data_IF_824538582763
#
_entry.id   IF_824538582763
#
_cell.length_a   1.000
_cell.length_b   1.000
_cell.length_c   1.000
_cell.angle_alpha   90.00
_cell.angle_beta   90.00
_cell.angle_gamma   90.00
#
_symmetry.space_group_name_H-M   'P 1'
#
loop_
_entity.id
_entity.type
_entity.pdbx_description
1 polymer ?
#
# COMPACT_ATOMS: atom_id res chain seq x y z
N UNK A 1 -7.10 3.54 18.90
CA UNK A 1 -7.82 2.21 17.57
C UNK A 1 -9.16 3.46 16.63
N UNK A 2 -9.70 3.89 17.53
CA UNK A 2 -10.81 4.66 16.69
C UNK A 2 -10.38 5.87 15.92
N UNK A 3 -8.89 6.27 15.81
CA UNK A 3 -8.33 7.54 15.14
C UNK A 3 -7.60 7.01 14.19
N UNK A 4 -6.95 5.99 13.95
CA UNK A 4 -6.36 5.59 12.87
C UNK A 4 -7.37 5.02 11.58
N UNK A 5 -8.90 4.51 11.86
CA UNK A 5 -10.00 4.32 11.39
C UNK A 5 -10.38 5.90 10.27
N UNK A 6 -10.54 6.85 11.10
CA UNK A 6 -10.42 7.63 10.43
C UNK A 6 -9.39 8.54 9.27
N UNK A 7 -8.09 8.17 9.64
CA UNK A 7 -7.08 8.43 8.84
C UNK A 7 -6.76 7.91 7.18
N UNK A 8 -7.12 6.53 7.14
CA UNK A 8 -7.47 5.36 5.96
C UNK A 8 -9.05 6.20 4.84
N UNK A 9 -9.94 7.05 6.13
CA UNK A 9 -11.37 7.24 5.31
C UNK A 9 -11.35 8.99 4.79
N UNK A 10 -9.89 9.67 5.37
CA UNK A 10 -9.94 10.99 4.91
C UNK A 10 -9.37 11.03 3.86
N UNK A 11 -9.63 11.66 2.69
CA UNK A 11 -8.05 12.17 1.69
C UNK A 11 -7.59 13.53 2.16
N UNK A 12 -7.16 14.26 3.10
CA UNK A 12 -6.81 15.39 3.12
C UNK A 12 -7.89 16.23 2.46
N UNK A 13 -7.43 16.88 1.75
CA UNK A 13 -8.53 18.38 0.79
C UNK A 13 -8.64 17.72 -0.27
N UNK A 14 -7.85 16.56 -0.66
CA UNK A 14 -8.78 16.24 -1.96
C UNK A 14 -9.79 15.46 -2.33
N UNK A 15 -10.97 15.82 -3.18
CA UNK A 15 -11.72 15.18 -3.86
C UNK A 15 -11.23 13.54 -3.96
N UNK A 16 -12.42 12.58 -3.90
CA UNK A 16 -11.91 10.98 -4.22
C UNK A 16 -11.74 11.23 -5.47
N UNK A 17 -12.08 11.87 -6.41
CA UNK A 17 -11.95 12.21 -7.73
C UNK A 17 -10.64 12.69 -8.35
N UNK A 18 -10.22 13.57 -7.61
CA UNK A 18 -8.64 14.11 -7.36
C UNK A 18 -7.83 13.29 -7.09
N UNK A 19 -7.97 12.60 -5.62
CA UNK A 19 -7.50 11.08 -5.54
C UNK A 19 -6.89 10.06 -6.38
N UNK A 20 -8.10 9.53 -7.19
CA UNK A 20 -7.90 8.76 -8.48
C UNK A 20 -7.12 9.23 -9.56
N UNK A 21 -7.49 10.58 -9.67
CA UNK A 21 -6.48 11.01 -10.91
C UNK A 21 -5.36 11.27 -10.49
N UNK A 22 -4.61 11.13 -9.41
CA UNK A 22 -3.29 11.17 -8.82
C UNK A 22 -2.74 10.25 -8.50
N UNK A 23 -3.22 9.43 -7.89
CA UNK A 23 -2.92 8.20 -7.48
C UNK A 23 -2.81 7.12 -8.74
N UNK A 24 -3.77 7.37 -9.76
CA UNK A 24 -3.72 5.93 -10.39
C UNK A 24 -3.58 6.50 -12.17
N UNK A 25 -4.49 7.43 -12.22
CA UNK A 25 -5.15 7.87 -13.88
C UNK A 25 -3.45 8.70 -14.35
N UNK A 26 -2.54 9.67 -13.63
CA UNK A 26 -1.78 10.14 -13.93
C UNK A 26 -0.07 9.07 -13.59
N UNK A 27 -0.38 8.40 -12.92
CA UNK A 27 0.86 7.59 -12.58
C UNK A 27 0.83 6.10 -13.00
N UNK A 28 1.24 6.43 -14.43
CA UNK A 28 1.77 4.86 -15.36
C UNK A 28 2.38 3.85 -14.08
N UNK A 29 3.46 3.67 -13.34
CA UNK A 29 3.47 2.91 -12.61
C UNK A 29 2.28 2.13 -11.84
N UNK A 30 1.84 3.16 -11.49
CA UNK A 30 0.92 1.81 -10.24
C UNK A 30 -0.32 1.33 -11.13
N UNK A 31 -0.43 2.16 -12.37
CA UNK A 31 -1.74 1.43 -13.57
C UNK A 31 -0.79 0.20 -14.12
N UNK A 32 1.02 0.05 -14.13
CA UNK A 32 1.67 -0.73 -14.66
C UNK A 32 1.59 -2.26 -13.61
N UNK A 33 1.43 -1.92 -12.35
CA UNK A 33 1.58 -2.60 -11.72
C UNK A 33 -0.16 -3.24 -11.08
N UNK A 34 -1.00 -2.99 -11.27
CA UNK A 34 -2.49 -3.42 -11.66
C UNK A 34 -2.53 -4.13 -12.69
N UNK A 35 -2.01 -3.64 -13.99
CA UNK A 35 -1.34 -4.71 -14.89
C UNK A 35 -0.90 -6.01 -14.74
N UNK A 36 -0.05 -5.65 -14.37
CA UNK A 36 1.12 -6.94 -13.85
C UNK A 36 0.64 -8.01 -13.03
N UNK A 37 -0.39 -7.39 -12.03
CA UNK A 37 -0.92 -8.27 -11.43
C UNK A 37 -2.37 -9.37 -11.72
N UNK A 38 -3.26 -8.47 -12.82
CA UNK A 38 -3.96 -9.10 -13.52
C UNK A 38 -3.65 -9.84 -14.51
N UNK A 39 -2.06 -9.89 -15.03
CA UNK A 39 -1.43 -11.11 -15.78
C UNK A 39 -1.08 -11.86 -14.84
N UNK A 40 -0.95 -12.35 -13.54
CA UNK A 40 -0.52 -13.07 -12.80
C UNK A 40 -2.20 -13.79 -12.25
N UNK A 41 -3.41 -13.25 -12.35
CA UNK A 41 -4.19 -14.24 -12.19
C UNK A 41 -4.22 -15.32 -13.01
N UNK A 42 -4.91 -16.91 -12.14
CA UNK A 42 -4.19 -18.17 -13.15
C UNK A 42 -5.83 -18.20 -14.19
N UNK A 43 -5.56 -18.91 -15.08
CA UNK A 43 -6.70 -18.97 -16.01
C UNK A 43 -7.83 -19.45 -15.80
N UNK A 44 -9.24 -19.23 -15.81
CA UNK A 44 -10.15 -20.23 -15.49
C UNK A 44 -10.85 -19.79 -13.78
N UNK A 45 -9.96 -18.65 -13.19
CA UNK A 45 -10.67 -17.67 -12.19
C UNK A 45 -11.82 -17.46 -12.48
N UNK A 46 -12.76 -17.91 -11.30
CA UNK A 46 -14.28 -17.82 -11.89
C UNK A 46 -14.61 -16.53 -10.68
N UNK A 47 -13.92 -16.78 -9.43
CA UNK A 47 -14.22 -15.94 -7.96
C UNK A 47 -12.75 -15.16 -7.17
N UNK A 48 -13.33 -13.76 -7.11
CA UNK A 48 -11.64 -13.37 -6.68
C UNK A 48 -12.17 -12.29 -5.85
N UNK A 49 -11.63 -12.33 -4.57
CA UNK A 49 -11.57 -11.44 -3.59
C UNK A 49 -10.66 -10.48 -3.24
N UNK A 50 -10.80 -8.50 -4.02
CA UNK A 50 -9.63 -7.79 -2.95
C UNK A 50 -9.77 -6.93 -1.91
N UNK A 51 -9.06 -7.43 -1.03
CA UNK A 51 -8.93 -7.20 0.52
C UNK A 51 -8.44 -5.69 0.19
N UNK A 52 -9.18 -4.65 1.12
CA UNK A 52 -8.70 -3.79 0.68
C UNK A 52 -8.60 -2.73 -0.68
N UNK A 53 -9.93 -2.82 -1.29
CA UNK A 53 -10.04 -2.86 -3.01
C UNK A 53 -9.87 -1.40 -2.58
N UNK A 54 -10.22 -0.41 -1.50
CA UNK A 54 -10.43 1.45 -1.66
C UNK A 54 -11.55 1.66 -3.16
N UNK A 55 -10.73 2.47 -3.47
CA UNK A 55 -12.03 3.05 -5.17
C UNK A 55 -12.03 2.25 -6.03
N UNK A 56 -11.92 0.83 -5.63
CA UNK A 56 -12.03 -0.46 -6.72
C UNK A 56 -11.21 -0.49 -8.56
N UNK A 57 -10.55 0.29 -8.51
CA UNK A 57 -9.66 0.72 -9.82
C UNK A 57 -9.05 -0.75 -10.54
N UNK A 58 -8.65 -1.49 -9.47
CA UNK A 58 -8.16 -3.18 -9.83
C UNK A 58 -8.69 -3.91 -10.05
N UNK A 59 -10.45 -4.01 -9.49
CA UNK A 59 -11.79 -4.71 -9.64
C UNK A 59 -12.13 -3.76 -11.07
N UNK A 60 -12.15 -2.79 -11.72
CA UNK A 60 -12.27 -2.30 -12.53
C UNK A 60 -11.64 -2.75 -13.90
N UNK A 61 -10.25 -2.62 -13.68
CA UNK A 61 -9.16 -3.23 -14.93
C UNK A 61 -9.42 -4.68 -14.94
N UNK A 62 -9.59 -5.29 -13.65
CA UNK A 62 -9.93 -6.83 -13.91
C UNK A 62 -11.24 -7.28 -14.79
N UNK A 63 -12.09 -6.50 -14.45
CA UNK A 63 -13.08 -6.53 -15.07
C UNK A 63 -13.08 -6.08 -16.84
N UNK A 64 -12.45 -5.52 -17.00
CA UNK A 64 -12.45 -4.90 -18.58
C UNK A 64 -11.34 -5.52 -18.89
N UNK A 65 -10.01 -6.28 -18.25
CA UNK A 65 -9.34 -7.09 -19.43
C UNK A 65 -9.11 -8.66 -19.01
N UNK A 66 -10.22 -9.16 -18.16
CA UNK A 66 -10.97 -10.72 -17.66
C UNK A 66 -12.17 -11.11 -17.74
N UNK A 67 -12.34 -9.93 -17.44
CA UNK A 67 -13.98 -10.19 -17.49
C UNK A 67 -14.78 -10.77 -16.43
N UNK A 68 -13.82 -10.45 -15.74
CA UNK A 68 -14.09 -11.49 -14.38
C UNK A 68 -14.52 -10.31 -12.96
N UNK A 69 -15.96 -10.49 -13.30
CA UNK A 69 -16.37 -9.71 -11.37
C UNK A 69 -16.23 -9.80 -10.63
N UNK A 70 -14.90 -9.39 -9.95
CA UNK A 70 -14.11 -9.41 -8.76
C UNK A 70 -15.18 -8.90 -7.68
N UNK A 71 -14.99 -9.39 -6.63
CA UNK A 71 -15.62 -8.68 -5.11
C UNK A 71 -14.65 -7.86 -4.34
N UNK A 72 -14.79 -6.76 -3.84
CA UNK A 72 -14.27 -5.96 -2.91
C UNK A 72 -14.59 -5.86 -1.57
N UNK A 73 -13.33 -5.38 -0.51
CA UNK A 73 -13.89 -5.09 0.48
C UNK A 73 -12.54 -3.78 0.78
N UNK A 74 -13.43 -2.73 1.78
CA UNK A 74 -12.48 -2.10 2.16
C UNK A 74 -12.95 -1.18 3.63
N UNK A 75 -12.38 -0.96 4.34
CA UNK A 75 -12.47 -0.49 5.60
C UNK A 75 -13.08 1.19 5.22
N UNK A 76 -12.69 1.94 4.82
CA UNK A 76 -13.43 3.14 4.69
C UNK A 76 -14.50 3.07 3.62
N UNK A 77 -15.76 3.24 4.26
CA UNK A 77 -17.30 3.89 3.84
C UNK A 77 -17.50 4.82 2.53
N UNK A 78 -16.56 5.40 2.38
CA UNK A 78 -16.15 6.84 1.45
C UNK A 78 -15.97 6.24 0.25
N UNK A 79 -14.69 5.25 0.12
CA UNK A 79 -14.40 4.54 -1.12
C UNK A 79 -15.26 3.31 -1.34
N UNK A 80 -15.69 2.63 -0.59
CA UNK A 80 -16.92 1.85 -0.57
C UNK A 80 -17.91 1.99 -1.55
N UNK A 81 -18.57 3.20 -1.15
CA UNK A 81 -19.79 4.11 -1.68
C UNK A 81 -19.12 4.48 -3.26
N UNK A 82 -18.07 5.15 -3.69
CA UNK A 82 -17.61 5.45 -4.84
C UNK A 82 -17.43 4.12 -5.11
N UNK A 83 -16.74 3.36 -5.26
CA UNK A 83 -16.85 2.43 -6.23
C UNK A 83 -18.04 1.43 -6.36
N UNK A 84 -19.01 1.71 -5.37
CA UNK A 84 -20.44 0.88 -5.56
C UNK A 84 -20.76 1.82 -6.84
N UNK A 85 -20.56 3.41 -6.59
CA UNK A 85 -21.47 4.16 -7.54
C UNK A 85 -21.05 4.44 -9.46
N UNK A 86 -19.78 3.56 -9.05
CA UNK A 86 -19.31 3.20 -10.83
C UNK A 86 -19.93 1.31 -10.84
N UNK A 87 -20.38 0.91 -10.65
CA UNK A 87 -21.12 -0.54 -10.59
C UNK A 87 -20.38 -1.69 -10.39
N UNK A 88 -19.44 -1.22 -8.55
CA UNK A 88 -18.80 -2.50 -8.86
C UNK A 88 -19.31 -3.56 -7.54
N UNK A 89 -18.44 -4.61 -7.38
CA UNK A 89 -18.95 -5.50 -5.93
C UNK A 89 -18.71 -5.10 -4.83
N UNK A 90 -18.85 -4.62 -4.11
CA UNK A 90 -17.95 -3.80 -3.05
C UNK A 90 -18.44 -3.77 -1.73
N UNK A 91 -17.80 -4.01 -0.85
CA UNK A 91 -18.66 -3.74 0.83
C UNK A 91 -17.59 -3.22 1.69
N UNK A 92 -18.28 -2.70 2.39
CA UNK A 92 -17.63 -1.89 4.41
C UNK A 92 -16.97 -3.38 4.57
N UNK A 93 -15.96 -3.66 5.07
CA UNK A 93 -14.76 -4.92 5.79
C UNK A 93 -14.12 -4.76 6.49
N UNK A 94 -13.46 -5.25 7.43
CA UNK A 94 -12.65 -5.30 7.93
C UNK A 94 -11.10 -6.36 7.60
N UNK A 95 -10.49 -6.17 7.53
CA UNK A 95 -9.49 -7.27 6.28
C UNK A 95 -9.26 -8.65 7.82
N UNK A 96 -9.36 -8.20 9.09
CA UNK A 96 -9.17 -8.99 10.17
C UNK A 96 -10.22 -9.76 10.05
N UNK A 97 -11.38 -9.75 10.14
CA UNK A 97 -12.64 -10.31 9.95
C UNK A 97 -13.62 -10.06 9.02
N UNK A 98 -13.38 -11.62 8.18
CA UNK A 98 -14.00 -11.55 6.29
C UNK A 98 -15.28 -12.42 6.61
N UNK A 99 -16.49 -11.67 6.18
CA UNK A 99 -17.89 -12.21 6.61
C UNK A 99 -17.95 -13.16 5.01
N UNK A 100 -17.02 -14.02 4.67
CA UNK A 100 -17.14 -14.84 3.88
C UNK A 100 -16.80 -16.73 4.29
N UNK A 101 -17.28 -17.40 3.44
CA UNK A 101 -17.27 -19.04 4.32
C UNK A 101 -15.71 -19.36 3.31
N UNK A 102 -15.20 -20.26 3.85
CA UNK A 102 -13.99 -20.84 3.89
C UNK A 102 -14.01 -20.78 2.56
N UNK A 103 -12.72 -21.31 1.79
CA UNK A 103 -12.15 -21.47 0.31
C UNK A 103 -13.06 -20.79 -0.65
N UNK A 104 -14.21 -20.02 -0.36
CA UNK A 104 -15.04 -19.32 -1.16
C UNK A 104 -14.51 -18.46 -2.51
N UNK A 105 -13.44 -17.95 -2.51
CA UNK A 105 -12.35 -17.63 -3.82
C UNK A 105 -11.64 -18.13 -4.22
N UNK A 106 -11.64 -18.15 -5.50
CA UNK A 106 -9.88 -18.87 -6.36
C UNK A 106 -9.30 -17.96 -6.24
N UNK A 107 -9.27 -16.95 -5.98
CA UNK A 107 -8.00 -16.21 -5.99
C UNK A 107 -8.95 -15.21 -4.79
N UNK A 108 -7.94 -14.66 -4.29
CA UNK A 108 -7.79 -13.25 -3.21
C UNK A 108 -6.21 -12.38 -3.08
N UNK A 109 -6.85 -11.07 -3.39
CA UNK A 109 -5.74 -10.46 -3.73
C UNK A 109 -5.87 -8.93 -2.55
N UNK A 110 -4.37 -8.94 -1.93
CA UNK A 110 -4.13 -7.61 -0.98
C UNK A 110 -2.65 -6.92 -1.70
N UNK A 111 -3.69 -5.82 -2.47
CA UNK A 111 -3.05 -4.79 -2.88
C UNK A 111 -2.10 -3.16 -2.53
N UNK A 112 -1.39 -3.24 -1.85
CA UNK A 112 -0.70 -2.11 -0.87
C UNK A 112 -1.93 -2.15 0.34
N UNK A 113 -2.45 -3.01 0.81
CA UNK A 113 -2.74 -2.96 2.12
C UNK A 113 -1.91 -3.70 3.47
N UNK A 114 -1.08 -4.92 3.22
CA UNK A 114 -0.81 -5.41 4.30
C UNK A 114 0.32 -4.83 4.94
N UNK A 115 1.44 -3.74 4.86
CA UNK A 115 2.29 -2.87 5.44
C UNK A 115 1.25 -1.69 6.04
N UNK A 116 -0.16 -1.50 6.00
CA UNK A 116 -0.74 -0.22 6.90
C UNK A 116 -1.55 -1.00 7.84
N UNK A 117 -1.09 -2.67 8.07
CA UNK A 117 -2.71 -3.46 9.45
C UNK A 117 -1.58 -2.53 10.37
N UNK A 118 -1.89 -2.71 11.42
CA UNK A 118 -1.63 -2.68 13.21
C UNK A 118 -1.56 -4.04 13.55
N UNK A 119 -0.35 -4.07 13.94
CA UNK A 119 0.02 -5.17 15.09
C UNK A 119 -1.30 -5.80 15.59
N UNK A 120 -1.82 -7.03 15.16
CA UNK A 120 -2.77 -8.06 15.71
C UNK A 120 -3.87 -7.68 14.74
N UNK A 121 -4.28 -7.18 13.97
CA UNK A 121 -5.10 -6.91 12.87
C UNK A 121 -4.43 -7.09 11.80
N UNK A 122 -3.32 -7.35 11.69
CA UNK A 122 -2.44 -8.34 10.41
C UNK A 122 -2.31 -9.43 10.92
N UNK A 123 -1.68 -10.34 11.97
CA UNK A 123 -2.02 -11.64 12.33
C UNK A 123 -3.28 -12.06 11.85
N UNK A 124 -4.19 -11.44 12.49
CA UNK A 124 -6.17 -12.10 11.92
C UNK A 124 -6.36 -12.07 10.03
N UNK A 125 -5.75 -10.81 9.31
CA UNK A 125 -6.30 -10.53 7.90
C UNK A 125 -5.09 -11.91 7.62
N UNK A 126 -4.06 -12.08 8.34
CA UNK A 126 -3.01 -13.11 7.26
C UNK A 126 -3.86 -14.25 7.38
N UNK A 127 -4.41 -14.71 8.37
CA UNK A 127 -5.44 -16.40 8.88
C UNK A 127 -6.87 -15.83 7.78
N UNK A 128 -7.44 -14.73 8.07
CA UNK A 128 -8.91 -14.72 7.24
C UNK A 128 -8.33 -14.27 5.32
N UNK A 129 -7.59 -14.09 5.49
CA UNK A 129 -6.79 -13.95 3.38
C UNK A 129 -6.78 -15.61 3.20
N UNK A 130 -5.83 -16.82 4.45
CA UNK A 130 -5.81 -17.71 3.97
C UNK A 130 -6.91 -18.73 4.03
N UNK A 131 -7.69 -18.41 5.06
CA UNK A 131 -8.99 -18.82 5.10
C UNK A 131 -9.86 -18.92 4.04
N UNK A 132 -10.42 -17.64 3.35
CA UNK A 132 -11.35 -17.83 2.62
C UNK A 132 -10.70 -17.72 0.82
N UNK A 133 -9.52 -17.68 0.94
CA UNK A 133 -8.55 -18.00 -0.53
C UNK A 133 -8.60 -19.64 -0.84
N UNK A 134 -9.66 -20.06 -2.26
CA UNK A 134 -9.72 -21.84 -2.54
C UNK A 134 -8.00 -21.71 -2.91
N UNK A 135 -7.60 -21.60 -3.49
CA UNK A 135 -6.22 -22.04 -4.76
C UNK A 135 -5.50 -21.00 -4.52
N UNK A 136 -5.36 -20.08 -4.93
CA UNK A 136 -4.38 -18.41 -5.00
C UNK A 136 -4.61 -17.30 -4.11
N UNK A 137 -3.13 -16.55 -4.02
CA UNK A 137 -3.23 -15.30 -3.25
C UNK A 137 -2.27 -14.70 -3.64
N UNK A 138 -2.77 -13.38 -3.87
CA UNK A 138 -1.91 -12.75 -4.56
C UNK A 138 -1.48 -11.46 -3.97
N UNK A 139 -0.41 -10.97 -3.60
CA UNK A 139 -0.27 -9.66 -2.78
C UNK A 139 1.09 -9.01 -3.30
N UNK A 140 0.84 -7.71 -3.61
CA UNK A 140 1.78 -6.18 -3.94
C UNK A 140 1.85 -5.63 -2.49
N UNK A 141 3.00 -5.63 -1.98
CA UNK A 141 3.70 -4.66 -1.12
C UNK A 141 4.78 -3.75 -1.71
N UNK A 142 5.42 -2.34 -0.95
CA UNK A 142 6.47 -1.55 -1.46
C UNK A 142 7.73 -2.54 -0.78
N UNK A 143 8.88 -2.17 -1.99
CA UNK A 143 9.94 -3.59 -1.42
C UNK A 143 10.74 -3.03 -0.85
N UNK A 144 11.78 -3.51 0.53
CA UNK A 144 12.62 -2.83 1.42
C UNK A 144 12.56 -1.68 1.62
N UNK A 145 11.33 -1.02 1.52
CA UNK A 145 11.14 0.58 1.80
C UNK A 145 11.64 1.12 2.86
N UNK A 146 12.45 2.27 2.87
CA UNK A 146 12.61 3.09 4.34
C UNK A 146 11.94 3.89 4.27
N UNK A 147 11.49 3.76 5.99
CA UNK A 147 10.22 4.52 6.25
C UNK A 147 11.05 5.37 7.02
N UNK A 148 10.18 6.65 6.72
CA UNK A 148 10.33 8.04 7.36
C UNK A 148 9.60 8.60 8.30
N UNK A 149 10.50 8.43 9.56
CA UNK A 149 9.95 9.15 10.69
C UNK A 149 9.72 10.53 10.99
N UNK A 150 8.36 11.19 11.32
CA UNK A 150 8.19 12.28 11.83
C UNK A 150 8.04 12.38 13.49
N UNK A 151 8.20 13.83 13.97
CA UNK A 151 7.47 14.12 14.89
C UNK A 151 6.93 14.88 14.74
N UNK A 152 5.51 14.72 15.76
CA UNK A 152 3.79 15.69 15.62
C UNK A 152 4.81 17.22 16.56
N UNK A 153 4.52 18.27 15.55
CA UNK A 153 5.28 19.38 16.65
C UNK A 153 3.77 19.94 17.78
N UNK A 154 2.71 19.39 17.52
CA UNK A 154 1.64 19.56 18.52
C UNK A 154 1.71 18.47 20.09
N UNK A 155 2.03 17.01 19.45
CA UNK A 155 1.73 15.92 20.72
C UNK A 155 3.33 15.30 21.12
N UNK A 156 4.48 15.84 20.10
CA UNK A 156 5.62 14.90 20.26
C UNK A 156 5.14 13.63 19.77
N UNK A 157 4.08 13.06 19.60
CA UNK A 157 4.42 11.23 19.30
C UNK A 157 5.12 11.50 17.99
N UNK A 158 6.16 10.08 17.62
CA UNK A 158 6.69 9.70 16.29
C UNK A 158 6.57 8.95 15.57
N UNK A 159 5.93 8.81 14.34
CA UNK A 159 5.04 8.11 13.61
C UNK A 159 5.36 7.96 12.20
N UNK A 160 5.43 6.81 11.52
CA UNK A 160 5.71 6.93 9.78
C UNK A 160 4.23 7.26 9.18
N UNK A 161 4.50 8.67 8.28
CA UNK A 161 3.50 9.04 7.54
C UNK A 161 2.97 8.81 6.90
N UNK A 162 3.13 7.38 5.97
CA UNK A 162 2.83 6.63 5.24
C UNK A 162 1.40 5.49 6.05
N UNK A 163 2.26 6.15 7.27
CA UNK A 163 1.35 4.49 7.77
C UNK A 163 1.63 3.32 7.80
N UNK A 164 2.94 2.90 7.35
CA UNK A 164 3.59 1.62 7.08
C UNK A 164 4.12 1.24 8.41
N UNK A 165 3.59 0.26 9.09
CA UNK A 165 3.95 -0.63 10.14
C UNK A 165 4.92 -1.96 9.91
N UNK A 166 5.63 -2.00 8.80
CA UNK A 166 6.59 -3.17 8.24
C UNK A 166 7.17 -3.00 7.18
N UNK A 167 8.50 -3.55 6.46
CA UNK A 167 8.97 -3.88 6.00
C UNK A 167 8.99 -5.21 5.05
N UNK A 168 8.49 -5.02 3.92
CA UNK A 168 8.43 -6.23 2.87
C UNK A 168 9.83 -6.75 2.43
N UNK A 169 10.52 -7.81 2.50
CA UNK A 169 11.65 -8.47 1.93
C UNK A 169 11.34 -9.85 1.37
N UNK A 170 11.91 -10.26 0.45
CA UNK A 170 12.07 -11.79 -0.16
C UNK A 170 11.76 -12.66 1.00
N UNK A 171 13.00 -12.85 2.03
CA UNK A 171 13.02 -13.84 3.59
C UNK A 171 11.24 -13.20 4.31
N UNK A 172 10.57 -12.39 4.58
CA UNK A 172 9.34 -11.88 5.40
C UNK A 172 8.49 -12.77 4.19
N UNK A 173 8.17 -13.13 3.28
CA UNK A 173 6.87 -13.41 2.19
C UNK A 173 7.30 -15.32 2.49
N UNK A 174 8.68 -15.62 2.83
CA UNK A 174 8.48 -17.48 2.40
C UNK A 174 7.14 -17.91 3.21
N UNK A 175 6.69 -17.40 4.07
CA UNK A 175 5.74 -18.68 4.93
C UNK A 175 4.69 -16.97 5.04
N UNK A 176 4.50 -16.18 4.63
CA UNK A 176 3.27 -15.26 5.10
C UNK A 176 1.92 -16.31 5.41
N UNK A 177 1.46 -17.12 4.52
CA UNK A 177 0.14 -17.37 4.83
C UNK A 177 -0.01 -18.92 5.21
N UNK A 178 -0.33 -19.10 6.24
CA UNK A 178 -0.99 -21.22 6.22
C UNK A 178 -1.38 -21.58 5.22
N UNK A 179 -1.12 -22.69 5.47
CA UNK A 179 -1.55 -23.55 4.29
C UNK A 179 -1.36 -23.20 2.87
N UNK A 180 -0.25 -22.43 2.62
CA UNK A 180 0.51 -21.95 1.12
C UNK A 180 1.45 -22.16 1.04
N UNK A 181 2.15 -21.99 -0.18
CA UNK A 181 3.39 -22.37 -1.04
C UNK A 181 3.81 -21.18 -1.21
N UNK A 182 4.64 -20.46 -1.52
CA UNK A 182 5.53 -18.98 -2.22
C UNK A 182 5.95 -19.67 -4.00
N UNK A 183 4.93 -19.23 -4.88
CA UNK A 183 5.03 -19.91 -6.07
C UNK A 183 6.06 -19.07 -6.91
N UNK A 184 5.91 -17.80 -6.47
CA UNK A 184 6.47 -16.57 -7.43
C UNK A 184 6.56 -15.45 -6.77
N UNK A 185 7.68 -14.48 -6.69
CA UNK A 185 8.20 -13.09 -6.45
C UNK A 185 8.64 -12.67 -7.92
N UNK A 186 7.68 -11.49 -7.87
CA UNK A 186 8.18 -10.33 -9.03
C UNK A 186 8.60 -8.70 -8.17
N UNK A 187 9.37 -8.11 -8.52
CA UNK A 187 10.07 -6.78 -8.33
C UNK A 187 9.74 -5.76 -9.42
N UNK A 188 9.15 -5.40 -9.45
CA UNK A 188 8.56 -4.32 -10.56
C UNK A 188 8.62 -2.77 -9.89
N UNK A 189 8.34 -1.76 -11.09
CA UNK A 189 8.66 -0.29 -10.78
C UNK A 189 10.07 -0.10 -10.27
N UNK A 190 10.42 1.27 -10.40
CA UNK A 190 11.39 1.75 -9.87
C UNK A 190 11.69 3.24 -8.98
N UNK A 191 12.63 2.41 -7.35
CA UNK A 191 12.55 4.07 -6.60
C UNK A 191 14.10 4.22 -6.82
N UNK A 192 14.18 5.31 -6.36
CA UNK A 192 15.45 5.93 -6.04
C UNK A 192 15.72 6.26 -4.47
N UNK A 193 16.44 5.10 -3.32
CA UNK A 193 16.09 5.13 -2.22
C UNK A 193 17.74 5.49 -1.27
N UNK A 194 17.82 6.04 -0.50
CA UNK A 194 19.23 6.48 0.42
C UNK A 194 19.44 5.34 0.80
N UNK A 195 20.93 4.71 0.30
CA UNK A 195 21.29 3.63 0.98
C UNK A 195 21.95 3.52 2.10
N UNK A 196 21.77 4.72 3.21
CA UNK A 196 22.09 4.69 4.17
C UNK A 196 21.35 3.99 5.25
N UNK A 197 22.53 3.05 6.44
CA UNK A 197 21.01 2.85 7.46
C UNK A 197 19.93 2.98 8.24
N UNK A 198 19.13 2.57 8.34
CA UNK A 198 17.96 2.93 9.08
C UNK A 198 18.45 4.01 10.06
N UNK A 199 18.77 3.65 11.13
CA UNK A 199 19.74 3.88 12.62
C UNK A 199 20.25 5.74 12.04
N UNK A 200 21.35 5.77 11.28
CA UNK A 200 21.46 7.08 10.66
C UNK A 200 20.63 7.59 9.63
N UNK A 201 19.84 7.52 9.47
CA UNK A 201 18.48 8.16 8.48
C UNK A 201 17.65 9.15 9.74
N UNK A 202 17.56 8.05 10.88
CA UNK A 202 16.61 8.49 11.89
C UNK A 202 16.76 9.74 12.11
N UNK A 203 18.58 9.94 12.61
CA UNK A 203 19.35 10.84 13.07
C UNK A 203 19.09 12.06 12.11
N UNK A 204 19.78 11.53 10.97
CA UNK A 204 19.09 12.64 9.72
C UNK A 204 18.19 13.18 9.50
N UNK A 205 17.17 12.39 9.84
CA UNK A 205 15.67 12.88 9.79
C UNK A 205 15.10 13.95 10.70
N UNK A 206 15.63 13.99 12.00
CA UNK A 206 15.44 14.21 13.17
C UNK A 206 16.47 16.16 12.95
N UNK A 207 17.33 15.49 12.28
CA UNK A 207 18.70 16.79 12.23
C UNK A 207 17.64 18.11 10.90
N UNK A 208 17.10 17.42 10.75
CA UNK A 208 16.51 18.52 9.29
C UNK A 208 15.36 18.28 9.92
N UNK A 209 16.42 20.29 9.47
CA UNK A 209 15.36 22.11 9.91
C UNK A 209 14.36 21.63 8.41
N UNK A 210 14.13 21.46 7.51
CA UNK A 210 13.31 21.50 6.66
C UNK A 210 12.09 20.81 7.04
N UNK A 211 10.79 21.70 6.83
CA UNK A 211 9.85 21.20 6.73
C UNK A 211 9.17 20.11 5.65
N UNK A 212 8.97 18.78 5.99
CA UNK A 212 8.59 18.07 5.33
C UNK A 212 7.59 18.61 4.31
N UNK A 213 7.40 18.23 2.83
CA UNK A 213 6.63 18.81 2.47
C UNK A 213 5.12 17.96 2.01
N UNK A 214 5.30 17.00 2.73
CA UNK A 214 4.34 15.81 2.94
C UNK A 214 2.69 16.02 3.61
N UNK A 215 1.95 15.90 3.46
CA UNK A 215 0.85 16.15 4.31
C UNK A 215 0.48 14.78 4.88
N UNK A 216 0.63 15.29 6.54
CA UNK A 216 -0.40 13.60 7.32
C UNK A 216 -1.21 14.49 8.10
N UNK A 217 -1.37 13.25 9.07
CA UNK A 217 -2.58 13.69 9.95
C UNK A 217 -1.82 12.58 11.12
N UNK A 218 -1.42 13.40 12.80
CA UNK A 218 -1.18 12.63 13.67
C UNK A 218 -2.23 11.76 14.05
N UNK A 219 -1.45 10.34 14.13
CA UNK A 219 -2.57 9.28 14.85
C UNK A 219 -2.91 9.61 16.27
N UNK A 220 -2.11 10.47 16.97
CA UNK A 220 -2.43 9.97 18.73
C UNK A 220 -3.24 11.49 18.59
N UNK A 221 -3.22 12.49 18.59
CA UNK A 221 -3.68 13.57 18.63
C UNK A 221 -4.62 14.48 17.08
N UNK A 222 -4.93 13.62 15.88
CA UNK A 222 -5.39 14.00 14.92
C UNK A 222 -4.73 15.41 14.32
N UNK A 223 -3.89 16.17 14.78
CA UNK A 223 -3.28 17.15 13.91
C UNK A 223 -2.90 16.54 12.48
N UNK A 224 -3.37 17.58 11.88
CA UNK A 224 -3.08 17.45 10.14
C UNK A 224 -2.25 18.89 9.81
N UNK A 225 -1.32 18.14 8.77
CA UNK A 225 -0.24 19.36 8.19
C UNK A 225 -1.00 19.48 6.89
N UNK A 226 -1.24 19.97 6.17
CA UNK A 226 -1.74 20.80 5.18
C UNK A 226 -0.31 20.71 4.14
N UNK A 227 -0.50 20.16 2.86
CA UNK A 227 0.54 20.40 1.59
C UNK A 227 0.68 21.52 2.35
N UNK A 228 2.44 21.52 1.72
CA UNK A 228 2.85 22.87 1.95
C UNK A 228 3.35 23.29 0.07
N UNK A 229 2.34 24.44 -0.44
CA UNK A 229 2.33 24.76 -1.34
C UNK A 229 4.03 25.51 -1.52
N UNK A 230 4.91 25.11 -2.06
CA UNK A 230 5.96 25.49 -2.23
C UNK A 230 5.88 26.92 -3.20
N UNK A 231 6.00 28.05 -3.37
CA UNK A 231 6.94 29.46 -3.71
C UNK A 231 8.23 28.83 -3.84
N UNK A 232 8.43 27.90 -4.57
CA UNK A 232 10.00 27.86 -4.92
C UNK A 232 10.63 29.09 -5.06
N UNK A 233 11.38 29.60 -4.09
CA UNK A 233 12.54 30.43 -4.10
C UNK A 233 14.04 29.81 -4.67
N UNK A 234 14.07 29.85 -5.73
CA UNK A 234 15.15 29.47 -6.57
C UNK A 234 16.51 29.91 -5.63
N UNK A 235 17.06 29.01 -4.65
CA UNK A 235 17.98 29.37 -3.91
C UNK A 235 19.38 29.26 -4.50
N UNK A 236 20.59 29.66 -4.41
CA UNK A 236 21.57 29.59 -5.15
C UNK A 236 22.41 28.73 -5.53
N UNK A 237 22.48 28.62 -6.83
CA UNK A 237 23.32 27.28 -7.67
C UNK A 237 24.81 26.70 -7.15
N UNK A 238 24.99 26.98 -6.02
CA UNK A 238 26.58 26.62 -6.09
C UNK A 238 26.51 25.39 -5.18
N UNK A 239 25.56 25.52 -3.80
CA UNK A 239 25.15 25.28 -2.48
C UNK A 239 24.62 23.33 -3.14
N UNK A 240 23.68 23.95 -4.05
CA UNK A 240 22.45 22.67 -4.52
C UNK A 240 23.83 21.58 -5.45
N UNK A 241 24.43 21.94 -5.61
CA UNK A 241 25.25 21.00 -6.25
C UNK A 241 26.20 19.82 -5.70
N UNK A 242 26.95 20.17 -4.80
CA UNK A 242 27.15 19.47 -4.10
C UNK A 242 26.54 18.60 -2.93
N UNK A 243 25.31 19.16 -2.54
CA UNK A 243 24.32 18.26 -2.09
C UNK A 243 23.46 17.65 -2.73
N UNK A 244 23.28 17.36 -4.21
CA UNK A 244 22.59 16.62 -5.48
C UNK A 244 23.85 15.62 -5.43
N UNK A 245 25.33 16.11 -5.42
CA UNK A 245 26.11 14.64 -5.83
C UNK A 245 26.19 14.16 -4.73
N UNK A 246 26.06 14.40 -3.06
CA UNK A 246 26.25 13.45 -2.37
C UNK A 246 24.72 12.75 -2.09
N UNK A 247 24.16 13.53 -1.95
CA UNK A 247 22.70 12.64 -2.52
C UNK A 247 22.40 11.50 -3.62
N UNK A 248 23.04 12.04 -5.05
CA UNK A 248 23.56 11.16 -5.59
C UNK A 248 24.00 9.58 -5.56
N UNK A 249 25.35 10.03 -4.74
CA UNK A 249 26.05 9.02 -4.40
C UNK A 249 25.77 8.00 -3.28
N UNK A 250 24.55 8.52 -2.83
CA UNK A 250 24.34 7.85 -1.15
C UNK A 250 22.52 7.10 -2.17
N UNK A 251 22.27 7.35 -3.02
CA UNK A 251 20.79 6.99 -3.88
C UNK A 251 20.59 5.96 -4.51
N UNK A 252 20.30 4.80 -4.47
CA UNK A 252 20.54 3.22 -4.94
C UNK A 252 18.74 3.04 -5.59
N UNK A 253 18.79 2.77 -6.99
CA UNK A 253 18.10 2.07 -7.84
C UNK A 253 17.50 0.96 -7.05
N UNK A 254 15.96 0.90 -7.06
CA UNK A 254 15.68 -0.45 -6.29
C UNK A 254 14.37 -0.45 -6.46
N UNK A 255 13.63 -2.09 -6.81
CA UNK A 255 12.34 -2.11 -7.16
C UNK A 255 11.13 -1.11 -6.38
N UNK A 256 10.01 -0.95 -6.54
CA UNK A 256 9.75 0.41 -5.77
C UNK A 256 8.73 -1.05 -5.50
N UNK A 257 8.27 -2.22 -5.65
CA UNK A 257 7.30 -3.30 -5.21
C UNK A 257 7.80 -4.48 -5.31
N UNK A 258 7.09 -5.24 -4.67
CA UNK A 258 7.15 -6.83 -4.29
C UNK A 258 5.74 -7.03 -4.78
N UNK A 259 6.17 -8.74 -5.80
CA UNK A 259 4.50 -8.83 -5.71
C UNK A 259 4.63 -10.43 -5.56
N UNK A 260 3.78 -11.12 -4.56
CA UNK A 260 4.32 -12.71 -4.73
C UNK A 260 2.77 -13.32 -4.36
N UNK A 261 3.46 -14.55 -5.38
CA UNK A 261 1.83 -15.18 -5.63
C UNK A 261 1.99 -16.79 -4.55
N UNK A 262 1.02 -16.88 -4.20
CA UNK A 262 1.18 -18.04 -3.13
C UNK A 262 0.09 -19.33 -3.51
N UNK A 263 0.00 -20.63 -3.80
CA UNK A 263 -1.03 -21.66 -3.94
C UNK A 263 -1.01 -22.30 -2.41
N UNK A 264 -2.27 -22.76 -3.03
CA UNK A 264 -2.53 -23.36 -1.38
C UNK A 264 -1.53 -24.89 -1.66
N UNK A 265 -1.40 -25.35 -0.67
CA UNK A 265 -0.70 -26.78 -0.40
C UNK A 265 -1.88 -27.77 -0.59
N UNK A 266 -1.47 -28.88 -1.73
CA UNK A 266 -2.53 -29.78 -2.11
C UNK A 266 -2.76 -30.60 -0.82
N UNK A 267 -3.32 -31.11 -0.11
CA UNK A 267 -3.61 -32.40 0.72
C UNK A 267 -3.93 -33.21 -0.21
N UNK A 268 -3.09 -33.71 -0.19
CA UNK A 268 -3.47 -34.97 -0.72
C UNK A 268 -3.92 -35.76 0.28
#
# INVERSE_FOLDING_TARGET
>A
MKKAENWYSEFGEYTIEEYVQERFLKNEDEMERLRWVISLIPEGTSSLLDVGCGVGIFLDLLRRHRGIQGMGIDISEKKVNFARARGLLVEKGDAGSLRFEDRCFDVVTALEVLEHLPFGTYEKALKEIARVSKKTIIISVPYNERRLFITCPYCGTMFNPSYHFRIFKEDTLSSLFPGFKLQKIEKIGVVHQASLPENLMKIIDILRKTPLTIEYVCPACGFRKPPFKSKIKKGGKKKDFLKKFLLFLLWRKQPRWIIAVYNRNNCF
#
